data_IF_952245274042
#
_entry.id   IF_952245274042
#
_cell.length_a   1.000
_cell.length_b   1.000
_cell.length_c   1.000
_cell.angle_alpha   90.00
_cell.angle_beta   90.00
_cell.angle_gamma   90.00
#
_symmetry.space_group_name_H-M   'P 1'
#
loop_
_entity.id
_entity.type
_entity.pdbx_description
1 polymer ?
#
# COMPACT_ATOMS: atom_id res chain seq x y z
N UNK A 1 54.64 -7.38 -22.29
CA UNK A 1 53.57 -6.50 -22.56
C UNK A 1 52.70 -5.62 -20.92
N UNK A 2 52.66 -4.53 -21.29
CA UNK A 2 51.85 -4.04 -19.51
C UNK A 2 51.20 -3.06 -20.45
N UNK A 3 50.10 -3.41 -19.50
CA UNK A 3 48.94 -2.31 -19.20
C UNK A 3 49.61 -0.77 -18.62
N UNK A 4 49.13 0.37 -18.96
CA UNK A 4 49.03 1.89 -18.85
C UNK A 4 48.16 2.43 -18.76
N UNK A 5 47.76 3.39 -18.07
CA UNK A 5 45.84 4.10 -17.72
C UNK A 5 46.41 5.47 -18.58
N UNK A 6 45.60 5.88 -19.00
CA UNK A 6 46.24 7.47 -19.25
C UNK A 6 45.69 8.25 -18.42
N UNK A 7 46.32 9.68 -18.53
CA UNK A 7 46.11 10.72 -17.12
C UNK A 7 45.76 11.71 -18.38
N UNK A 8 44.58 12.73 -18.17
CA UNK A 8 44.43 13.94 -18.35
C UNK A 8 45.68 15.27 -18.05
N UNK A 9 46.73 15.48 -18.27
CA UNK A 9 46.84 16.46 -17.97
C UNK A 9 46.04 17.91 -17.49
N UNK A 10 45.28 18.11 -18.42
CA UNK A 10 44.52 19.56 -18.43
C UNK A 10 43.35 19.01 -17.36
N UNK A 11 42.71 18.03 -17.56
CA UNK A 11 41.16 17.63 -16.65
C UNK A 11 41.76 17.17 -15.78
N UNK A 12 43.27 17.08 -14.78
CA UNK A 12 43.79 16.61 -14.13
C UNK A 12 43.11 15.05 -13.41
N UNK A 13 42.29 14.28 -14.43
CA UNK A 13 41.84 13.19 -14.32
C UNK A 13 42.39 12.01 -14.96
N UNK A 14 42.28 10.40 -14.57
CA UNK A 14 43.32 9.54 -15.35
C UNK A 14 41.67 8.91 -16.36
N UNK A 15 41.49 8.93 -17.38
CA UNK A 15 41.60 8.18 -18.37
C UNK A 15 40.80 6.52 -18.45
N UNK A 16 40.02 6.44 -18.72
CA UNK A 16 39.54 4.68 -18.78
C UNK A 16 40.37 4.20 -19.70
N UNK A 17 40.87 4.39 -20.60
CA UNK A 17 41.17 3.81 -21.69
C UNK A 17 43.03 3.71 -21.56
N UNK A 18 43.25 2.64 -21.47
CA UNK A 18 44.25 1.64 -21.08
C UNK A 18 45.31 1.57 -22.70
N UNK A 19 46.62 2.00 -22.62
CA UNK A 19 47.59 1.27 -23.64
C UNK A 19 48.61 0.26 -23.57
N UNK A 20 48.50 -0.54 -24.40
CA UNK A 20 49.82 -1.55 -24.12
C UNK A 20 50.65 -1.28 -24.69
N UNK A 21 52.11 -1.39 -23.49
CA UNK A 21 53.35 -1.12 -23.38
C UNK A 21 54.00 -2.13 -24.19
N UNK A 22 55.04 -2.18 -24.48
CA UNK A 22 55.98 -3.45 -24.31
C UNK A 22 57.46 -2.98 -24.25
N UNK A 23 58.33 -3.91 -23.88
CA UNK A 23 59.72 -3.50 -23.54
C UNK A 23 60.24 -3.13 -24.61
N UNK A 24 61.44 -2.18 -24.41
CA UNK A 24 62.76 -1.62 -25.20
C UNK A 24 63.50 -3.19 -25.43
N UNK A 25 64.83 -2.91 -26.27
CA UNK A 25 65.50 -4.05 -26.90
C UNK A 25 66.56 -4.84 -25.43
N UNK A 26 66.57 -3.63 -24.73
CA UNK A 26 67.06 -3.99 -23.13
C UNK A 26 65.99 -4.83 -22.16
N UNK A 27 64.82 -4.74 -22.76
CA UNK A 27 64.02 -5.00 -21.45
C UNK A 27 63.00 -4.36 -20.98
N UNK A 28 63.17 -2.89 -20.84
CA UNK A 28 62.77 -2.07 -19.65
C UNK A 28 61.33 -1.27 -20.50
N UNK A 29 60.68 -1.02 -19.69
CA UNK A 29 59.36 -0.52 -20.02
C UNK A 29 59.46 0.78 -19.38
N UNK A 30 59.21 1.84 -21.34
CA UNK A 30 58.97 2.89 -21.05
C UNK A 30 57.63 3.63 -21.22
N UNK A 31 56.97 4.16 -19.87
CA UNK A 31 55.95 5.08 -19.71
C UNK A 31 55.83 5.83 -20.38
N UNK A 32 54.22 5.72 -21.53
CA UNK A 32 54.36 7.09 -22.03
C UNK A 32 54.04 8.09 -21.30
N UNK A 33 53.72 9.73 -22.18
CA UNK A 33 53.32 11.00 -21.58
C UNK A 33 52.33 10.96 -20.84
N UNK A 34 52.02 11.63 -19.62
CA UNK A 34 50.71 11.42 -19.01
C UNK A 34 49.95 9.70 -19.10
N UNK A 35 50.84 9.07 -18.51
CA UNK A 35 50.26 8.07 -18.22
C UNK A 35 50.66 7.62 -17.01
N UNK A 36 50.27 6.23 -16.53
CA UNK A 36 50.64 5.53 -14.90
C UNK A 36 50.46 4.44 -15.22
N UNK A 37 50.94 3.37 -14.18
CA UNK A 37 50.82 1.62 -14.04
C UNK A 37 49.54 1.78 -13.98
N UNK A 38 48.75 2.64 -12.50
CA UNK A 38 48.42 2.22 -10.87
C UNK A 38 47.01 2.62 -11.55
N UNK A 39 45.94 1.48 -11.36
CA UNK A 39 44.43 1.35 -11.84
C UNK A 39 44.13 3.26 -11.29
N UNK A 40 43.09 4.05 -11.21
CA UNK A 40 42.62 5.10 -10.45
C UNK A 40 41.80 4.34 -9.92
N UNK A 41 41.03 4.62 -8.40
CA UNK A 41 40.36 3.90 -7.43
C UNK A 41 40.07 5.40 -6.53
N UNK A 42 38.96 5.77 -6.39
CA UNK A 42 38.54 7.04 -5.74
C UNK A 42 38.98 6.49 -4.13
N UNK A 43 38.62 7.18 -3.17
CA UNK A 43 39.05 7.17 -1.46
C UNK A 43 38.13 5.80 -1.24
N UNK A 44 36.86 5.67 -1.56
CA UNK A 44 35.82 4.96 -1.35
C UNK A 44 36.44 3.52 -1.79
N UNK A 45 37.18 3.10 -2.93
CA UNK A 45 37.43 1.92 -3.22
C UNK A 45 36.51 1.51 -4.99
N UNK A 46 35.48 2.31 -5.42
CA UNK A 46 35.02 2.04 -6.27
C UNK A 46 35.83 2.70 -7.75
N UNK A 47 35.76 1.73 -9.02
CA UNK A 47 36.13 2.48 -9.91
C UNK A 47 35.17 3.47 -10.56
N UNK A 48 35.26 4.75 -11.05
CA UNK A 48 34.96 5.36 -11.93
C UNK A 48 33.92 4.86 -12.90
N UNK A 49 32.77 5.35 -13.93
CA UNK A 49 32.44 5.60 -15.11
C UNK A 49 32.29 6.70 -15.68
N UNK A 50 32.69 6.64 -17.28
CA UNK A 50 32.94 8.23 -18.18
C UNK A 50 31.42 8.66 -18.18
N UNK A 51 31.17 9.97 -18.77
CA UNK A 51 30.00 10.84 -19.28
C UNK A 51 29.16 10.68 -19.80
N UNK A 52 27.98 11.07 -19.68
CA UNK A 52 27.08 11.21 -19.92
C UNK A 52 26.35 12.53 -21.52
N UNK A 53 26.07 11.89 -22.78
CA UNK A 53 25.87 12.91 -24.15
C UNK A 53 24.98 13.95 -23.34
N UNK A 54 24.39 15.26 -23.14
CA UNK A 54 23.33 15.71 -22.95
C UNK A 54 23.24 17.08 -23.82
N UNK A 55 22.55 17.57 -24.66
CA UNK A 55 22.13 18.95 -25.59
C UNK A 55 23.12 18.82 -26.37
N UNK A 56 24.17 17.84 -26.97
CA UNK A 56 24.74 17.76 -28.00
C UNK A 56 26.34 18.15 -27.63
N UNK A 57 26.58 18.37 -26.30
CA UNK A 57 28.00 18.57 -25.22
C UNK A 57 28.48 17.48 -24.74
N UNK A 58 29.73 16.91 -24.29
CA UNK A 58 30.17 16.13 -23.51
C UNK A 58 30.09 16.73 -22.39
N UNK A 59 30.16 16.38 -21.51
CA UNK A 59 30.22 16.70 -19.65
C UNK A 59 30.97 15.82 -19.24
N UNK A 60 32.22 16.12 -18.57
CA UNK A 60 33.41 15.33 -17.68
C UNK A 60 32.49 15.90 -16.02
N UNK A 61 32.05 14.67 -15.47
CA UNK A 61 31.67 14.68 -14.30
C UNK A 61 30.15 15.44 -13.89
N UNK A 62 29.77 14.77 -13.12
CA UNK A 62 28.69 14.86 -12.65
C UNK A 62 27.64 13.99 -11.49
N UNK A 63 27.36 14.56 -10.48
CA UNK A 63 26.21 13.40 -9.84
C UNK A 63 24.92 13.37 -10.49
N UNK A 64 24.95 12.09 -10.70
CA UNK A 64 23.80 11.98 -11.76
C UNK A 64 22.42 13.01 -11.42
N UNK A 65 21.78 13.71 -11.86
CA UNK A 65 20.70 14.60 -10.90
C UNK A 65 19.96 13.22 -10.25
N UNK A 66 19.36 12.85 -9.18
CA UNK A 66 18.26 12.08 -8.35
C UNK A 66 17.94 11.95 -9.74
N UNK A 67 17.14 10.30 -9.93
CA UNK A 67 16.32 10.08 -11.16
C UNK A 67 14.94 10.81 -10.74
N UNK A 68 14.44 11.73 -11.35
CA UNK A 68 12.95 12.70 -10.79
C UNK A 68 12.74 10.92 -10.69
N UNK A 69 11.55 11.22 -9.39
CA UNK A 69 11.38 10.58 -8.36
C UNK A 69 10.37 10.11 -9.62
N UNK A 70 9.96 8.89 -10.29
CA UNK A 70 8.82 8.68 -11.21
C UNK A 70 7.47 9.13 -11.07
N UNK A 71 7.29 10.26 -12.12
CA UNK A 71 5.75 10.73 -11.57
C UNK A 71 5.02 9.91 -12.50
N UNK A 72 4.20 9.39 -11.31
CA UNK A 72 3.28 8.34 -11.44
C UNK A 72 2.24 8.60 -12.66
N UNK A 73 2.35 7.36 -13.49
CA UNK A 73 2.02 7.88 -14.54
C UNK A 73 0.50 7.74 -14.90
N UNK A 74 -0.12 8.11 -15.99
CA UNK A 74 -1.68 8.05 -15.91
C UNK A 74 -2.41 6.82 -15.67
N UNK A 75 -1.29 5.58 -15.84
CA UNK A 75 -2.12 4.50 -15.47
C UNK A 75 -1.93 4.47 -13.66
N UNK A 76 -0.78 4.91 -13.08
CA UNK A 76 -0.73 4.43 -12.36
C UNK A 76 -1.55 5.22 -11.18
N UNK A 77 -2.11 6.43 -11.96
CA UNK A 77 -3.20 7.68 -11.35
C UNK A 77 -4.34 6.60 -10.78
N UNK A 78 -4.63 5.70 -12.55
CA UNK A 78 -5.75 4.87 -12.43
C UNK A 78 -6.31 4.39 -11.80
N UNK A 79 -4.97 3.22 -11.45
CA UNK A 79 -4.47 2.47 -10.48
C UNK A 79 -4.95 2.63 -9.26
N UNK A 80 -4.24 3.85 -8.28
CA UNK A 80 -4.60 4.49 -7.38
C UNK A 80 -6.43 4.86 -7.13
N UNK A 81 -6.90 5.89 -8.23
CA UNK A 81 -8.09 5.52 -8.05
C UNK A 81 -9.23 4.74 -7.77
N UNK A 82 -8.58 3.66 -9.14
CA UNK A 82 -9.47 2.40 -8.47
C UNK A 82 -9.23 1.42 -7.26
N UNK A 83 -8.35 1.36 -6.65
CA UNK A 83 -7.34 1.21 -5.34
C UNK A 83 -8.65 1.52 -4.65
N UNK A 84 -8.94 2.78 -4.49
CA UNK A 84 -9.48 3.99 -3.32
C UNK A 84 -10.82 3.56 -3.86
N UNK A 85 -11.24 3.42 -5.02
CA UNK A 85 -13.10 3.27 -4.91
C UNK A 85 -13.44 1.69 -4.72
N UNK A 86 -12.30 0.57 -5.38
CA UNK A 86 -12.65 -0.29 -4.41
C UNK A 86 -12.84 -0.52 -2.93
N UNK A 87 -11.60 0.13 -2.46
CA UNK A 87 -11.88 0.15 -0.71
C UNK A 87 -12.60 0.50 -0.33
N UNK A 88 -13.80 1.95 -0.75
CA UNK A 88 -14.91 2.82 -0.68
C UNK A 88 -16.32 1.89 -0.88
N UNK A 89 -16.21 0.84 -1.87
CA UNK A 89 -17.14 -0.37 -1.96
C UNK A 89 -17.64 -1.07 -1.23
N UNK A 90 -16.07 -1.83 -0.89
CA UNK A 90 -15.91 -2.75 0.35
C UNK A 90 -16.55 -2.41 1.94
N UNK A 91 -16.23 -1.20 1.98
CA UNK A 91 -16.54 -0.20 3.44
C UNK A 91 -18.17 0.00 2.87
N UNK A 92 -18.54 0.52 2.31
CA UNK A 92 -20.07 0.57 1.94
C UNK A 92 -20.73 -0.67 2.13
N UNK A 93 -20.30 -1.57 1.40
CA UNK A 93 -21.36 -2.88 1.30
C UNK A 93 -21.30 -3.46 2.69
N UNK A 94 -20.11 -3.50 4.07
CA UNK A 94 -19.74 -3.82 5.23
C UNK A 94 -20.96 -3.08 5.65
N UNK A 95 -21.04 -2.04 5.88
CA UNK A 95 -21.84 -0.86 6.37
C UNK A 95 -23.42 -1.30 6.21
N UNK A 96 -23.57 -1.35 4.73
CA UNK A 96 -25.09 -2.20 4.22
C UNK A 96 -25.50 -3.69 5.02
N UNK A 97 -24.56 -4.02 4.82
CA UNK A 97 -24.58 -5.43 5.83
C UNK A 97 -24.82 -5.49 7.30
N UNK A 98 -24.27 -4.92 7.72
CA UNK A 98 -24.38 -4.76 9.62
C UNK A 98 -25.86 -3.51 9.76
N UNK A 99 -26.16 -2.54 8.95
CA UNK A 99 -27.70 -2.06 8.83
C UNK A 99 -28.74 -3.43 8.76
N UNK A 100 -28.73 -3.97 7.58
CA UNK A 100 -29.09 -5.16 7.04
C UNK A 100 -29.23 -6.47 8.05
N UNK A 101 -28.07 -6.68 9.48
CA UNK A 101 -28.14 -7.08 10.58
C UNK A 101 -29.33 -6.70 11.77
N UNK A 102 -28.78 -5.63 11.51
CA UNK A 102 -29.71 -4.47 12.65
C UNK A 102 -30.93 -4.39 12.48
N UNK A 103 -31.29 -4.35 11.12
CA UNK A 103 -32.84 -4.24 11.00
C UNK A 103 -33.77 -5.45 11.24
N UNK A 104 -32.74 -7.01 10.74
CA UNK A 104 -33.23 -8.56 10.67
C UNK A 104 -33.37 -8.28 12.22
N UNK A 105 -32.21 -8.04 13.26
CA UNK A 105 -32.44 -8.48 14.67
C UNK A 105 -33.18 -7.17 15.13
N UNK A 106 -33.88 -6.29 14.82
CA UNK A 106 -35.13 -4.90 15.38
C UNK A 106 -36.38 -5.59 15.06
N UNK A 107 -36.46 -6.09 13.81
CA UNK A 107 -37.48 -7.11 13.27
C UNK A 107 -37.86 -8.20 14.04
N UNK A 108 -37.32 -9.00 14.73
CA UNK A 108 -37.29 -10.67 15.18
C UNK A 108 -37.51 -10.10 17.36
N UNK A 109 -36.78 -8.65 17.28
CA UNK A 109 -37.18 -8.01 18.65
C UNK A 109 -39.06 -8.01 18.47
N UNK A 110 -39.17 -7.60 17.39
CA UNK A 110 -40.74 -6.71 17.60
C UNK A 110 -41.68 -7.92 16.98
N UNK A 111 -41.20 -9.05 16.83
CA UNK A 111 -42.35 -9.98 16.40
C UNK A 111 -42.30 -10.79 17.65
N UNK A 112 -40.97 -10.84 18.43
CA UNK A 112 -41.09 -11.34 19.55
C UNK A 112 -42.09 -10.72 20.86
N UNK A 113 -41.68 -9.35 20.73
CA UNK A 113 -42.73 -8.55 21.09
C UNK A 113 -44.12 -8.64 20.90
N UNK A 114 -44.45 -8.64 20.03
CA UNK A 114 -45.56 -9.04 19.55
C UNK A 114 -46.85 -10.19 20.02
N UNK A 115 -46.00 -11.31 19.96
CA UNK A 115 -46.34 -12.46 20.22
C UNK A 115 -46.38 -12.60 21.96
N UNK A 116 -45.94 -11.93 22.93
CA UNK A 116 -46.12 -11.49 24.09
C UNK A 116 -47.37 -10.68 24.30
N UNK A 117 -47.22 -9.32 23.54
CA UNK A 117 -48.49 -9.21 23.51
C UNK A 117 -49.50 -9.43 23.38
N UNK A 118 -49.63 -10.84 22.23
CA UNK A 118 -50.83 -11.63 22.36
C UNK A 118 -50.96 -12.80 23.50
N UNK A 119 -49.68 -13.31 23.73
CA UNK A 119 -50.42 -13.96 24.93
C UNK A 119 -50.56 -13.34 26.01
N UNK A 120 -50.60 -11.93 26.42
CA UNK A 120 -51.21 -11.42 27.64
C UNK A 120 -52.83 -10.98 27.25
N UNK A 121 -52.77 -10.30 26.19
CA UNK A 121 -54.15 -10.40 25.11
C UNK A 121 -55.62 -11.44 26.03
N UNK A 122 -54.97 -12.69 25.77
CA UNK A 122 -55.77 -13.74 25.78
C UNK A 122 -55.77 -14.04 27.55
N UNK A 123 -54.97 -14.06 28.00
CA UNK A 123 -54.34 -14.43 29.46
C UNK A 123 -55.64 -13.51 30.17
N UNK A 124 -55.50 -12.13 29.93
CA UNK A 124 -56.97 -11.39 30.60
C UNK A 124 -57.73 -11.22 30.19
N UNK A 125 -58.30 -11.61 28.85
CA UNK A 125 -59.63 -12.10 28.66
C UNK A 125 -60.00 -13.17 28.84
N UNK A 126 -59.41 -14.68 29.34
CA UNK A 126 -59.48 -15.76 30.68
C UNK A 126 -59.78 -15.01 31.71
N UNK A 127 -58.94 -14.24 32.44
CA UNK A 127 -58.89 -14.06 33.55
C UNK A 127 -60.49 -13.12 33.78
N UNK A 128 -60.88 -12.13 32.82
CA UNK A 128 -61.87 -11.35 32.66
C UNK A 128 -63.63 -12.55 32.62
N UNK A 129 -63.58 -13.54 31.21
CA UNK A 129 -64.07 -14.49 31.84
C UNK A 129 -64.56 -15.63 33.03
N UNK A 130 -63.21 -16.04 33.59
CA UNK A 130 -63.65 -16.29 34.65
C UNK A 130 -64.11 -15.53 36.12
N UNK A 131 -63.25 -14.45 36.18
CA UNK A 131 -63.89 -13.52 37.07
C UNK A 131 -65.51 -13.11 36.98
N UNK A 132 -66.09 -13.18 35.83
CA UNK A 132 -67.58 -12.87 35.21
C UNK A 132 -68.43 -14.46 35.99
N UNK A 133 -67.74 -15.50 35.50
CA UNK A 133 -68.46 -16.79 36.44
C UNK A 133 -68.39 -16.70 37.90
N UNK A 134 -67.27 -16.58 38.35
CA UNK A 134 -67.18 -16.58 39.72
C UNK A 134 -68.50 -15.46 40.20
N UNK A 135 -68.36 -14.52 39.43
CA UNK A 135 -69.43 -12.90 40.22
C UNK A 135 -70.41 -13.89 39.89
N UNK A 136 -71.15 -14.35 38.52
CA UNK A 136 -72.21 -15.14 38.34
C UNK A 136 -73.00 -16.30 39.77
N UNK A 137 -71.74 -17.08 40.20
CA UNK A 137 -71.55 -17.98 40.94
C UNK A 137 -71.75 -17.85 42.43
N UNK A 138 -71.37 -16.52 42.71
CA UNK A 138 -71.54 -15.63 43.96
C UNK A 138 -73.21 -15.16 43.91
N UNK A 139 -73.56 -14.48 43.03
CA UNK A 139 -74.74 -13.90 43.05
C UNK A 139 -75.85 -14.65 42.90
N UNK A 140 -75.86 -16.22 42.17
CA UNK A 140 -77.05 -17.44 42.25
C UNK A 140 -76.59 -17.62 43.80
N UNK A 141 -75.53 -18.22 44.40
CA UNK A 141 -75.46 -18.48 45.92
C UNK A 141 -75.87 -17.46 46.89
N UNK A 142 -75.86 -15.99 46.96
CA UNK A 142 -76.04 -15.11 47.47
C UNK A 142 -77.48 -14.70 47.37
N UNK A 143 -78.75 -15.07 46.15
CA UNK A 143 -79.46 -14.87 46.15
C UNK A 143 -80.87 -16.06 46.45
N UNK A 144 -79.78 -17.33 46.77
CA UNK A 144 -80.74 -18.63 47.13
C UNK A 144 -80.92 -18.55 48.39
N UNK A 145 -81.12 -17.81 49.24
CA UNK A 145 -81.56 -17.73 50.88
C UNK A 145 -82.44 -16.91 51.07
#
# INVERSE_FOLDING_TARGET
MRKAHLYGPETKQYLFDWITVYPDEDGNYQLPENSTWKQPIREDGLAFILPVFIDGEWQEGGTAPEPALPQPSDEDLLGQALAEEKLRSIELQQSVDELGRQLAEEKLKNLAKDEVLQQQKLSIQQIGQELTLIKYDKLLSEGSK
#
